data_IF_839863608738
#
_entry.id   IF_839863608738
#
_cell.length_a   1.000
_cell.length_b   1.000
_cell.length_c   1.000
_cell.angle_alpha   90.00
_cell.angle_beta   90.00
_cell.angle_gamma   90.00
#
_symmetry.space_group_name_H-M   'P 1'
#
loop_
_entity.id
_entity.type
_entity.pdbx_description
1 polymer ?
#
# COMPACT_ATOMS: atom_id res chain seq x y z
N UNK A 1 -3.61 11.75 -13.34
CA UNK A 1 -3.07 10.40 -13.26
C UNK A 1 -2.78 10.17 -11.61
N UNK A 2 -1.88 10.97 -11.03
CA UNK A 2 -1.17 10.79 -9.47
C UNK A 2 -2.26 10.35 -8.46
N UNK A 3 -3.73 11.16 -8.21
CA UNK A 3 -4.70 10.53 -7.88
C UNK A 3 -5.54 9.60 -8.14
N UNK A 4 -5.31 9.35 -8.98
CA UNK A 4 -5.66 7.94 -9.93
C UNK A 4 -4.66 6.63 -9.22
N UNK A 5 -3.45 6.70 -9.03
CA UNK A 5 -3.00 5.75 -8.64
C UNK A 5 -2.86 5.16 -6.90
N UNK A 6 -3.29 5.96 -6.23
CA UNK A 6 -3.38 6.09 -5.02
C UNK A 6 -4.63 5.36 -4.76
N UNK A 7 -4.84 4.45 -3.93
CA UNK A 7 -5.83 3.24 -3.78
C UNK A 7 -6.90 3.93 -2.77
N UNK A 8 -8.37 4.04 -3.15
CA UNK A 8 -9.25 4.47 -2.35
C UNK A 8 -8.85 3.61 -0.88
N UNK A 9 -9.85 4.56 0.36
CA UNK A 9 -9.72 4.14 1.31
C UNK A 9 -11.19 3.53 2.03
N UNK A 10 -11.39 2.61 2.71
CA UNK A 10 -12.27 2.12 2.92
C UNK A 10 -12.16 2.47 5.06
N UNK A 11 -12.70 2.90 5.36
CA UNK A 11 -13.02 2.89 7.05
C UNK A 11 -11.06 3.21 7.40
N UNK A 12 -10.53 3.92 6.62
CA UNK A 12 -9.23 3.98 6.51
C UNK A 12 -8.21 3.08 5.99
N UNK A 13 -8.79 1.77 5.55
CA UNK A 13 -7.88 0.96 5.12
C UNK A 13 -7.85 0.76 3.79
N UNK A 14 -6.82 0.83 2.65
CA UNK A 14 -7.32 1.15 1.06
C UNK A 14 -8.20 -0.61 0.58
N UNK A 15 -8.87 -0.04 -0.15
CA UNK A 15 -10.03 -0.95 -0.51
C UNK A 15 -9.19 -1.90 -1.71
N UNK A 16 -9.54 -2.78 -1.05
CA UNK A 16 -8.73 -4.31 -2.49
C UNK A 16 -9.91 -5.12 -2.83
N UNK A 17 -11.10 -4.57 -2.76
CA UNK A 17 -12.19 -5.09 -2.83
C UNK A 17 -12.33 -5.78 -4.59
N UNK A 18 -12.85 -7.15 -5.38
CA UNK A 18 -13.27 -6.84 -6.83
C UNK A 18 -13.83 -6.05 -7.47
N UNK A 19 -14.64 -5.47 -6.40
CA UNK A 19 -15.73 -4.42 -6.85
C UNK A 19 -15.00 -2.87 -7.09
N UNK A 20 -14.27 -2.58 -6.33
CA UNK A 20 -13.37 -2.05 -6.00
C UNK A 20 -12.16 -2.28 -7.64
N UNK A 21 -11.62 -3.13 -7.99
CA UNK A 21 -11.04 -3.11 -9.14
C UNK A 21 -11.57 -3.21 -10.44
N UNK A 22 -12.60 -3.14 -10.10
CA UNK A 22 -13.45 -3.43 -11.74
C UNK A 22 -13.85 -2.25 -12.00
N UNK A 23 -14.53 -1.21 -11.00
CA UNK A 23 -14.66 -0.03 -11.15
C UNK A 23 -12.88 0.99 -11.54
N UNK A 24 -12.20 0.88 -10.67
CA UNK A 24 -10.48 1.44 -11.00
C UNK A 24 -10.41 0.97 -13.13
N UNK A 25 -10.88 0.00 -13.24
CA UNK A 25 -10.36 -0.82 -14.36
C UNK A 25 -11.21 0.35 -15.48
N UNK A 26 -12.54 0.45 -15.58
CA UNK A 26 -13.51 1.97 -16.06
C UNK A 26 -12.55 3.48 -16.00
N UNK A 27 -12.40 3.76 -14.98
CA UNK A 27 -11.64 4.93 -14.76
C UNK A 27 -10.43 4.38 -15.60
N UNK A 28 -9.40 3.76 -15.38
CA UNK A 28 -8.12 3.69 -15.95
C UNK A 28 -8.29 3.47 -17.68
N UNK A 29 -9.43 2.86 -18.50
CA UNK A 29 -9.50 3.04 -19.82
C UNK A 29 -10.25 4.46 -20.20
N UNK A 30 -11.03 4.88 -19.22
CA UNK A 30 -11.40 6.52 -19.57
C UNK A 30 -10.11 7.66 -19.68
N UNK A 31 -9.03 7.50 -18.42
CA UNK A 31 -7.75 8.50 -18.84
C UNK A 31 -7.15 7.96 -19.45
N UNK A 32 -7.23 6.76 -19.66
CA UNK A 32 -6.25 6.33 -21.32
C UNK A 32 -6.56 6.58 -22.56
N UNK A 33 -8.13 6.66 -23.26
CA UNK A 33 -8.24 7.34 -23.79
C UNK A 33 -8.16 8.71 -24.14
N UNK A 34 -8.38 9.54 -22.93
CA UNK A 34 -7.84 10.59 -22.69
C UNK A 34 -6.52 11.18 -23.48
N UNK A 35 -5.67 10.90 -22.74
CA UNK A 35 -4.27 10.45 -23.11
C UNK A 35 -4.20 10.35 -24.33
N UNK A 36 -4.76 9.41 -24.94
CA UNK A 36 -4.35 8.92 -26.25
C UNK A 36 -5.19 9.83 -27.43
N UNK A 37 -6.08 10.71 -27.03
CA UNK A 37 -6.90 12.07 -27.79
C UNK A 37 -5.47 13.20 -27.97
N UNK A 38 -5.12 13.15 -27.00
CA UNK A 38 -4.15 14.51 -26.93
C UNK A 38 -2.89 14.39 -28.34
N UNK A 39 -3.35 15.35 -29.15
CA UNK A 39 -2.37 15.46 -30.23
C UNK A 39 -1.32 16.41 -29.86
N UNK A 40 0.05 15.62 -29.67
CA UNK A 40 1.16 15.77 -29.13
C UNK A 40 1.97 16.59 -30.48
N UNK A 41 1.64 16.88 -31.66
CA UNK A 41 2.42 17.26 -32.55
C UNK A 41 3.53 18.49 -32.78
N UNK A 42 2.61 19.43 -32.00
CA UNK A 42 2.83 20.71 -31.78
C UNK A 42 3.66 20.98 -30.41
N UNK A 43 3.90 20.07 -29.68
CA UNK A 43 4.10 19.91 -28.44
C UNK A 43 5.51 20.11 -27.74
N UNK A 44 6.49 21.08 -27.21
CA UNK A 44 7.36 21.03 -26.75
C UNK A 44 7.94 19.74 -26.29
N UNK A 45 9.83 19.87 -26.44
CA UNK A 45 10.29 18.79 -26.28
C UNK A 45 9.86 17.91 -24.88
N UNK A 46 9.93 19.34 -23.81
CA UNK A 46 9.34 19.11 -22.20
C UNK A 46 8.19 18.65 -22.42
N UNK A 47 7.18 18.90 -22.78
CA UNK A 47 5.53 18.14 -22.77
C UNK A 47 5.57 16.74 -23.24
N UNK A 48 6.30 16.70 -24.58
CA UNK A 48 6.28 15.29 -25.19
C UNK A 48 6.87 14.33 -23.85
N UNK A 49 7.81 14.65 -23.19
CA UNK A 49 8.60 14.18 -22.13
C UNK A 49 7.57 13.50 -21.01
N UNK A 50 6.93 14.63 -20.58
CA UNK A 50 6.04 14.60 -19.58
C UNK A 50 4.56 13.42 -19.82
N UNK A 51 4.02 13.55 -21.31
CA UNK A 51 3.17 12.46 -22.15
C UNK A 51 3.67 11.30 -21.99
N UNK A 52 4.94 10.85 -22.51
CA UNK A 52 5.69 9.69 -22.46
C UNK A 52 6.10 9.00 -21.32
N UNK A 53 6.63 9.67 -20.55
CA UNK A 53 6.29 9.64 -18.72
C UNK A 53 4.97 8.71 -18.52
N UNK A 54 3.87 9.58 -18.27
CA UNK A 54 2.74 9.19 -18.09
C UNK A 54 1.90 7.84 -18.62
N UNK A 55 2.08 8.22 -20.17
CA UNK A 55 1.88 6.68 -21.05
C UNK A 55 2.56 5.67 -20.50
N UNK A 56 3.94 5.90 -19.81
CA UNK A 56 4.76 4.65 -19.78
C UNK A 56 4.23 3.81 -18.54
N UNK A 57 4.30 4.72 -17.40
CA UNK A 57 3.24 4.32 -16.00
C UNK A 57 1.98 3.56 -16.20
N UNK A 58 1.15 4.27 -17.34
CA UNK A 58 0.10 3.53 -17.45
C UNK A 58 0.09 2.21 -17.78
N UNK A 59 1.07 2.17 -19.07
CA UNK A 59 1.31 0.62 -19.40
C UNK A 59 1.64 0.02 -18.44
N UNK A 60 3.10 0.40 -17.37
CA UNK A 60 3.44 -0.49 -16.06
C UNK A 60 2.02 -0.79 -15.41
N UNK A 61 1.37 -0.10 -14.89
CA UNK A 61 -0.05 0.22 -14.16
C UNK A 61 -0.82 -0.94 -15.23
N UNK A 62 -1.19 -0.88 -15.92
CA UNK A 62 -2.02 -2.10 -17.06
C UNK A 62 -1.66 -3.61 -16.88
N UNK A 63 0.02 -3.53 -16.85
CA UNK A 63 0.75 -4.58 -16.79
C UNK A 63 0.46 -5.28 -15.55
N UNK A 64 0.53 -4.83 -15.01
CA UNK A 64 0.69 -5.31 -13.18
C UNK A 64 -1.01 -5.35 -13.17
N UNK A 65 -1.43 -4.74 -13.38
CA UNK A 65 -3.37 -5.14 -12.81
C UNK A 65 -3.65 -6.16 -13.86
N UNK A 66 -3.39 -6.43 -14.92
CA UNK A 66 -3.70 -7.55 -15.70
C UNK A 66 -3.03 -8.59 -15.90
N UNK A 67 -1.95 -8.79 -15.70
CA UNK A 67 -0.74 -9.69 -15.70
C UNK A 67 -0.22 -10.17 -14.65
N UNK A 68 0.34 -9.34 -13.52
CA UNK A 68 1.12 -9.87 -12.25
C UNK A 68 0.00 -9.76 -11.46
N UNK A 69 -1.45 -9.15 -11.14
CA UNK A 69 -1.97 -9.20 -10.22
C UNK A 69 -2.23 -9.44 -9.17
N UNK A 70 -0.84 -8.56 -8.02
CA UNK A 70 0.11 -9.20 -6.66
C UNK A 70 -0.97 -9.12 -6.07
N UNK A 71 -1.94 -8.39 -6.16
CA UNK A 71 -2.97 -8.46 -4.41
C UNK A 71 -4.06 -10.11 -4.83
N UNK A 72 -3.86 -10.55 -5.82
CA UNK A 72 -4.16 -12.25 -6.06
C UNK A 72 -3.02 -13.48 -6.10
N UNK A 73 -1.89 -12.90 -5.79
CA UNK A 73 -0.74 -14.28 -6.03
C UNK A 73 0.15 -13.44 -4.97
N UNK A 74 0.69 -12.52 -4.56
CA UNK A 74 1.68 -12.50 -3.60
C UNK A 74 1.17 -11.49 -2.02
N UNK A 75 1.31 -12.92 -0.96
CA UNK A 75 1.02 -12.13 0.33
C UNK A 75 1.81 -10.91 0.62
N UNK A 76 2.93 -10.73 0.15
CA UNK A 76 3.51 -9.85 0.54
C UNK A 76 3.00 -8.14 0.24
N UNK A 77 2.37 -8.28 -0.64
CA UNK A 77 1.39 -7.09 -1.45
C UNK A 77 1.00 -6.32 -0.05
N UNK A 78 0.73 -7.54 0.96
CA UNK A 78 -0.74 -6.88 2.16
C UNK A 78 0.74 -6.67 3.33
N UNK A 79 1.96 -6.48 2.96
CA UNK A 79 2.59 -6.06 4.00
C UNK A 79 2.15 -4.75 4.43
N UNK A 80 1.64 -4.45 5.73
CA UNK A 80 1.07 -3.35 6.05
C UNK A 80 2.20 -2.44 6.72
N UNK A 81 3.80 -2.51 7.66
CA UNK A 81 4.29 -1.93 8.40
C UNK A 81 5.49 -1.88 8.15
N UNK A 82 6.46 -1.21 8.03
CA UNK A 82 7.52 -0.90 7.54
C UNK A 82 8.46 -0.15 8.53
N UNK A 83 9.48 -0.71 9.16
CA UNK A 83 10.66 0.08 10.04
C UNK A 83 11.39 0.59 9.51
N UNK A 84 11.48 0.23 8.31
CA UNK A 84 12.76 1.72 7.67
C UNK A 84 12.37 1.98 5.79
N UNK A 85 12.96 3.24 6.50
CA UNK A 85 12.54 3.94 4.87
C UNK A 85 12.84 3.03 3.48
N UNK A 86 12.49 2.95 2.58
CA UNK A 86 12.17 1.99 1.47
C UNK A 86 13.12 2.95 0.24
N UNK A 87 14.26 2.83 -0.14
CA UNK A 87 14.98 3.32 -1.51
C UNK A 87 14.07 3.13 -2.56
N UNK A 88 13.72 2.20 -2.60
CA UNK A 88 13.02 1.93 -4.05
C UNK A 88 11.84 2.63 -4.49
N UNK A 89 11.86 3.16 -5.52
CA UNK A 89 11.39 4.32 -6.20
C UNK A 89 9.30 3.97 -6.11
N UNK A 90 8.62 4.77 -5.83
CA UNK A 90 7.09 4.41 -6.08
C UNK A 90 7.00 3.38 -7.20
N UNK A 91 6.28 2.37 -7.24
CA UNK A 91 5.59 1.41 -8.07
C UNK A 91 4.62 1.63 -9.20
N UNK A 92 4.53 1.43 -10.78
CA UNK A 92 3.78 1.56 -11.34
C UNK A 92 2.31 0.54 -10.95
N UNK A 93 1.49 1.02 -11.41
CA UNK A 93 0.35 -0.05 -10.89
C UNK A 93 -0.26 -0.15 -9.35
N UNK A 94 -1.66 -0.76 -9.43
CA UNK A 94 -2.09 -1.38 -7.83
C UNK A 94 -1.02 -1.90 -6.58
N UNK A 95 -0.66 -0.47 -6.41
CA UNK A 95 0.51 -0.57 -5.37
C UNK A 95 -0.13 -1.05 -3.89
N UNK A 96 0.95 -1.69 -2.91
CA UNK A 96 0.55 -2.11 -1.52
C UNK A 96 0.51 -0.76 -0.80
N UNK A 97 0.06 -0.12 0.11
CA UNK A 97 0.21 0.56 0.85
C UNK A 97 0.48 0.37 2.06
N UNK A 98 2.01 1.19 2.89
CA UNK A 98 1.98 1.08 4.15
C UNK A 98 0.91 1.75 4.82
N UNK A 99 0.69 1.13 6.02
CA UNK A 99 -0.51 1.70 7.13
C UNK A 99 0.66 2.09 7.95
N UNK A 100 1.61 1.53 8.63
CA UNK A 100 2.64 1.96 9.33
C UNK A 100 3.71 2.19 9.29
N UNK A 101 4.25 3.27 8.95
CA UNK A 101 5.70 3.53 8.80
C UNK A 101 6.44 3.85 10.04
N UNK A 102 6.79 2.92 10.75
CA UNK A 102 7.63 3.16 12.16
C UNK A 102 8.95 3.97 11.96
N UNK A 103 9.57 3.91 10.67
CA UNK A 103 10.31 4.68 10.69
C UNK A 103 9.97 6.20 10.88
N UNK A 104 8.94 7.07 10.38
CA UNK A 104 8.94 7.89 11.06
C UNK A 104 8.38 8.35 12.66
N UNK A 105 8.16 7.68 13.10
CA UNK A 105 8.20 7.84 14.72
C UNK A 105 9.40 8.36 15.54
N UNK A 106 9.69 9.26 15.85
CA UNK A 106 10.32 9.58 17.22
C UNK A 106 9.81 9.59 18.44
N UNK A 107 11.02 8.63 19.51
CA UNK A 107 10.26 8.32 20.69
C UNK A 107 10.99 9.18 22.01
N UNK A 108 10.75 9.66 22.74
CA UNK A 108 9.47 8.78 23.11
C UNK A 108 7.99 10.04 22.34
N UNK A 109 6.96 9.08 22.31
CA UNK A 109 5.77 9.85 21.40
C UNK A 109 5.13 10.40 22.64
N UNK A 110 4.91 11.67 21.40
CA UNK A 110 4.03 12.74 21.95
C UNK A 110 1.94 11.84 22.46
N UNK A 111 1.83 12.37 23.34
CA UNK A 111 0.30 11.96 23.15
C UNK A 111 -0.75 11.92 21.56
N UNK A 112 -0.68 13.05 20.83
CA UNK A 112 -1.03 12.86 19.45
C UNK A 112 -0.41 11.59 18.80
N UNK A 113 0.78 11.66 18.46
CA UNK A 113 1.43 10.69 18.01
C UNK A 113 1.25 9.30 18.44
N UNK A 114 1.31 8.79 19.58
CA UNK A 114 0.46 7.53 19.72
C UNK A 114 -0.65 6.94 19.47
N UNK A 115 -1.58 8.18 19.24
CA UNK A 115 -2.85 8.26 18.76
C UNK A 115 -3.05 7.97 17.11
N UNK A 116 -2.41 8.48 16.86
CA UNK A 116 -1.98 8.65 15.17
C UNK A 116 -1.71 7.14 14.78
N UNK A 117 -0.65 6.27 15.39
CA UNK A 117 -0.23 5.43 15.87
C UNK A 117 -0.86 4.28 15.77
N UNK A 118 -1.88 4.03 16.80
CA UNK A 118 -3.39 3.51 17.32
C UNK A 118 -3.73 3.43 16.21
N UNK A 119 -4.39 4.95 15.47
CA UNK A 119 -5.20 4.27 14.33
C UNK A 119 -5.06 4.09 13.04
N UNK A 120 -3.57 3.92 12.73
CA UNK A 120 -2.66 3.08 11.96
C UNK A 120 -2.72 1.85 11.97
N UNK A 121 -2.52 1.71 13.30
CA UNK A 121 -2.56 0.00 13.37
C UNK A 121 -4.32 -0.78 13.52
N UNK A 122 -5.18 0.27 13.95
CA UNK A 122 -6.59 -0.54 14.04
C UNK A 122 -6.99 -1.05 12.83
N UNK A 123 -6.61 -0.71 11.03
CA UNK A 123 -7.24 -0.84 9.96
C UNK A 123 -6.25 -1.83 9.75
N UNK A 124 -5.07 -2.64 10.31
CA UNK A 124 -4.49 -3.67 9.68
C UNK A 124 -5.10 -4.98 9.67
N UNK A 125 -5.96 -5.01 10.46
CA UNK A 125 -6.93 -6.26 10.48
C UNK A 125 -8.17 -6.59 9.43
N UNK A 126 -8.46 -5.25 8.82
CA UNK A 126 -9.41 -5.23 7.71
C UNK A 126 -8.72 -5.41 6.30
N UNK A 127 -7.41 -4.68 6.11
CA UNK A 127 -6.88 -5.22 5.32
C UNK A 127 -6.36 -6.74 4.89
N UNK A 128 -5.91 -7.33 6.44
CA UNK A 128 -5.27 -9.00 6.06
C UNK A 128 -7.26 -9.61 6.15
N UNK A 129 -8.10 -9.14 6.32
CA UNK A 129 -9.33 -9.79 6.18
C UNK A 129 -9.40 -9.67 4.67
N UNK A 130 -9.07 -8.71 3.98
CA UNK A 130 -9.36 -8.62 2.08
C UNK A 130 -8.30 -9.62 1.73
N UNK A 131 -7.24 -9.41 2.33
CA UNK A 131 -6.26 -10.08 1.45
C UNK A 131 -6.35 -11.91 1.58
N UNK A 132 -7.27 -12.49 2.92
CA UNK A 132 -7.57 -13.48 3.47
C UNK A 132 -8.49 -13.94 2.05
N UNK A 133 -9.64 -12.94 1.78
CA UNK A 133 -10.56 -13.03 0.12
C UNK A 133 -9.94 -13.45 -1.00
N UNK A 134 -9.05 -12.09 -1.10
CA UNK A 134 -8.64 -12.27 -2.30
C UNK A 134 -7.16 -12.86 -3.02
N UNK A 135 -6.33 -13.68 -2.53
CA UNK A 135 -5.26 -14.56 -2.06
C UNK A 135 -5.80 -15.91 -2.66
N UNK A 136 -5.84 -15.93 -3.98
CA UNK A 136 -6.65 -17.43 -4.81
C UNK A 136 -5.75 -17.39 -5.73
N UNK A 137 -4.41 -17.10 -6.06
CA UNK A 137 -3.57 -17.38 -7.23
C UNK A 137 -2.40 -17.82 -6.61
N UNK A 138 -2.05 -19.05 -7.73
CA UNK A 138 -1.27 -20.33 -7.77
C UNK A 138 0.10 -19.20 -8.09
N UNK A 139 0.66 -19.09 -6.68
CA UNK A 139 2.04 -18.53 -7.27
C UNK A 139 3.18 -19.33 -6.10
N UNK A 140 3.73 -20.14 -5.90
CA UNK A 140 4.61 -20.92 -4.91
C UNK A 140 5.56 -19.69 -4.54
N UNK A 141 5.87 -19.57 -5.39
CA UNK A 141 7.38 -19.02 -4.82
C UNK A 141 7.34 -17.41 -3.93
N UNK A 142 6.09 -16.27 -4.43
CA UNK A 142 5.69 -15.68 -4.03
C UNK A 142 5.21 -16.06 -2.55
N UNK A 143 4.62 -17.00 -2.21
CA UNK A 143 3.75 -17.26 -0.95
C UNK A 143 5.05 -17.71 -0.32
N UNK A 144 5.87 -18.54 -0.58
CA UNK A 144 7.02 -18.89 0.36
C UNK A 144 7.88 -17.53 0.79
N UNK A 145 8.07 -16.60 -0.02
CA UNK A 145 8.45 -15.55 0.13
C UNK A 145 7.54 -14.46 1.15
N UNK A 146 6.25 -14.48 0.91
CA UNK A 146 5.26 -13.93 1.18
C UNK A 146 5.23 -14.39 3.08
N UNK A 147 5.03 -15.70 3.09
CA UNK A 147 5.09 -16.43 4.21
C UNK A 147 6.44 -15.61 5.48
N UNK A 148 7.44 -15.57 4.81
CA UNK A 148 8.43 -15.43 5.64
C UNK A 148 8.86 -13.70 5.95
N UNK A 149 7.96 -13.13 5.27
CA UNK A 149 7.73 -11.66 4.87
C UNK A 149 6.96 -11.41 6.16
N UNK A 150 6.10 -11.73 6.68
CA UNK A 150 4.80 -11.93 7.69
C UNK A 150 5.13 -12.66 8.61
N UNK A 151 5.80 -13.36 8.82
CA UNK A 151 6.47 -13.50 10.04
C UNK A 151 7.51 -12.62 10.28
N UNK A 152 8.21 -11.75 9.54
CA UNK A 152 9.56 -10.79 10.29
C UNK A 152 8.63 -9.45 10.33
N UNK A 153 7.28 -9.64 9.73
CA UNK A 153 6.59 -8.20 10.24
C UNK A 153 5.94 -8.83 11.66
N UNK A 154 5.80 -9.81 12.41
CA UNK A 154 5.14 -10.52 13.55
C UNK A 154 6.61 -10.13 14.13
N UNK A 155 7.74 -10.27 14.25
CA UNK A 155 8.81 -10.12 15.46
C UNK A 155 8.97 -8.78 15.20
N UNK A 156 8.55 -7.75 13.83
CA UNK A 156 8.86 -6.16 14.44
C UNK A 156 7.73 -5.75 15.04
N UNK A 157 6.30 -6.27 15.05
CA UNK A 157 5.33 -5.86 15.96
C UNK A 157 5.72 -6.36 17.17
N UNK A 158 6.35 -7.72 17.49
CA UNK A 158 6.89 -7.16 19.48
C UNK A 158 8.34 -6.82 19.35
N UNK A 159 8.99 -6.29 18.37
CA UNK A 159 9.81 -5.72 18.78
C UNK A 159 9.22 -4.00 19.56
N UNK A 160 8.49 -3.49 18.21
CA UNK A 160 7.32 -2.22 18.69
C UNK A 160 6.69 -2.26 20.04
N UNK A 161 6.12 -3.41 20.28
CA UNK A 161 5.54 -3.41 21.33
C UNK A 161 6.38 -3.02 22.82
N UNK A 162 7.50 -3.94 23.04
CA UNK A 162 8.54 -4.25 23.63
C UNK A 162 9.23 -2.90 23.85
N UNK A 163 9.53 -1.71 22.87
CA UNK A 163 9.86 -0.55 22.84
C UNK A 163 8.47 0.21 23.51
N UNK A 164 8.08 0.38 22.77
CA UNK A 164 7.04 1.11 23.07
C UNK A 164 6.44 0.87 24.69
N UNK A 165 6.66 -0.23 25.57
CA UNK A 165 6.84 -0.45 26.96
C UNK A 165 7.98 0.17 27.35
N UNK A 166 9.10 -0.22 27.00
CA UNK A 166 9.94 0.55 27.64
C UNK A 166 10.24 1.73 27.79
N UNK A 167 9.64 2.87 26.49
CA UNK A 167 9.53 3.97 26.83
C UNK A 167 8.49 4.53 27.75
N UNK A 168 7.14 3.81 27.64
CA UNK A 168 5.62 4.64 27.99
C UNK A 168 5.18 4.02 29.32
N UNK A 169 6.14 2.62 29.53
CA UNK A 169 5.71 2.30 30.62
C UNK A 169 3.74 1.65 31.18
N UNK A 170 2.99 1.51 31.98
CA UNK A 170 1.57 1.29 32.50
C UNK A 170 0.53 2.34 31.28
N UNK A 171 0.94 3.42 30.86
CA UNK A 171 0.02 4.26 30.12
C UNK A 171 0.03 3.53 28.66
N UNK A 172 1.25 3.11 28.45
CA UNK A 172 0.70 2.69 26.84
C UNK A 172 0.09 1.43 27.21
N UNK A 173 -0.22 0.43 28.08
CA UNK A 173 -1.45 -0.29 28.18
C UNK A 173 -2.59 -0.38 28.54
N UNK A 174 -3.19 0.99 28.21
CA UNK A 174 -4.18 1.29 28.73
C UNK A 174 -5.24 1.81 27.23
N UNK A 175 -4.11 2.42 26.36
CA UNK A 175 -4.05 2.38 24.79
C UNK A 175 -4.57 1.23 24.28
N UNK A 176 -3.67 0.35 24.27
CA UNK A 176 -3.26 -0.88 23.75
C UNK A 176 -4.42 -2.07 24.06
N UNK A 177 -5.12 -1.80 25.16
CA UNK A 177 -5.92 -2.82 25.42
C UNK A 177 -7.95 -2.31 24.93
N UNK A 178 -8.12 -1.23 24.58
CA UNK A 178 -9.23 -0.82 24.01
C UNK A 178 -9.42 -1.54 22.74
N UNK A 179 -10.43 -2.82 23.39
CA UNK A 179 -10.76 -4.05 21.64
C UNK A 179 -11.07 -3.27 20.71
#
# INVERSE_FOLDING_TARGET
>A
WREFEKPPLTSGAPDYTTKMFSHREEEFNLLRKELEKMDTTNWSVHHRVDWNVVNAEMNGYDFNRRVLKPWVRDPAFYQTIWMYESDVPAHEGPANHALLEFWQYEFPLTEDRARDMASEMEVIPNLLFQARGNLTGNAKDLWIAGIENFKDQQKSLLKIKTHIKKEHGKQFNKILKKP
#
